data_IF_275554300480
#
_entry.id   IF_275554300480
#
_cell.length_a   1.000
_cell.length_b   1.000
_cell.length_c   1.000
_cell.angle_alpha   90.00
_cell.angle_beta   90.00
_cell.angle_gamma   90.00
#
_symmetry.space_group_name_H-M   'P 1'
#
loop_
_entity.id
_entity.type
_entity.pdbx_description
1 polymer ?
#
# COMPACT_ATOMS: atom_id res chain seq x y z
N UNK A 1 -32.46 17.03 30.89
CA UNK A 1 -32.01 16.62 30.02
C UNK A 1 -32.40 16.39 28.18
N UNK A 2 -33.60 16.74 27.54
CA UNK A 2 -33.75 16.65 26.03
C UNK A 2 -33.58 18.17 25.53
N UNK A 3 -33.28 19.16 26.44
CA UNK A 3 -33.41 20.44 26.41
C UNK A 3 -31.99 20.87 25.61
N UNK A 4 -31.03 20.02 26.18
CA UNK A 4 -29.40 20.64 26.22
C UNK A 4 -28.93 19.56 25.13
N UNK A 5 -29.64 18.29 24.96
CA UNK A 5 -29.20 17.63 23.68
C UNK A 5 -29.61 18.26 22.48
N UNK A 6 -30.84 19.15 21.84
CA UNK A 6 -31.56 19.38 21.54
C UNK A 6 -30.83 20.80 21.03
N UNK A 7 -30.29 21.90 22.04
CA UNK A 7 -29.45 23.30 21.82
C UNK A 7 -28.34 22.45 21.45
N UNK A 8 -27.28 21.44 21.59
CA UNK A 8 -26.14 20.68 21.37
C UNK A 8 -26.14 20.66 19.78
N UNK A 9 -27.43 20.19 19.53
CA UNK A 9 -27.28 19.59 17.93
C UNK A 9 -27.82 20.92 17.02
N UNK A 10 -28.59 21.87 17.61
CA UNK A 10 -28.84 23.05 16.56
C UNK A 10 -27.49 23.85 16.54
N UNK A 11 -26.61 24.05 17.82
CA UNK A 11 -25.25 24.12 17.71
C UNK A 11 -23.98 23.89 17.07
N UNK A 12 -24.17 22.64 16.70
CA UNK A 12 -23.30 21.61 16.13
C UNK A 12 -23.46 21.54 14.71
N UNK A 13 -25.12 22.09 13.91
CA UNK A 13 -25.78 22.06 12.88
C UNK A 13 -25.23 23.53 12.53
N UNK A 14 -25.21 24.47 13.36
CA UNK A 14 -25.01 26.12 13.21
C UNK A 14 -23.60 25.95 12.62
N UNK A 15 -22.82 25.28 13.88
CA UNK A 15 -21.43 25.49 13.25
C UNK A 15 -21.00 24.69 12.25
N UNK A 16 -21.67 23.85 11.86
CA UNK A 16 -21.31 23.12 10.61
C UNK A 16 -21.81 23.80 9.12
N UNK A 17 -23.00 24.63 9.66
CA UNK A 17 -23.39 25.67 8.39
C UNK A 17 -22.52 26.19 8.23
N UNK A 18 -21.77 26.99 9.14
CA UNK A 18 -20.93 28.22 9.46
C UNK A 18 -19.44 27.87 8.56
N UNK A 19 -19.31 26.69 8.70
CA UNK A 19 -18.03 25.82 8.12
C UNK A 19 -18.00 25.94 6.49
N UNK A 20 -20.01 24.88 6.32
CA UNK A 20 -19.86 24.27 5.40
C UNK A 20 -20.36 25.41 4.15
N UNK A 21 -20.43 26.49 4.64
CA UNK A 21 -20.32 27.56 3.15
C UNK A 21 -19.60 27.14 1.82
N UNK A 22 -18.11 26.74 2.90
CA UNK A 22 -17.37 26.74 1.80
C UNK A 22 -16.40 25.20 1.34
N UNK A 23 -16.74 24.55 1.68
CA UNK A 23 -17.26 23.04 0.77
C UNK A 23 -18.15 22.26 0.90
N UNK A 24 -18.97 21.65 -0.23
CA UNK A 24 -19.73 21.05 -0.32
C UNK A 24 -19.42 19.34 0.63
N UNK A 25 -20.51 18.91 1.04
CA UNK A 25 -20.20 17.87 2.42
C UNK A 25 -20.13 16.81 1.44
N UNK A 26 -20.17 16.85 0.28
CA UNK A 26 -19.81 15.44 -0.76
C UNK A 26 -17.86 15.62 -0.91
N UNK A 27 -17.71 16.52 -1.34
CA UNK A 27 -16.05 16.78 -1.76
C UNK A 27 -14.94 15.23 -0.60
N UNK A 28 -15.60 15.05 0.69
CA UNK A 28 -15.01 14.33 2.00
C UNK A 28 -15.00 12.97 1.68
N UNK A 29 -15.99 12.74 0.87
CA UNK A 29 -16.21 11.32 0.11
C UNK A 29 -15.82 11.25 -1.10
N UNK A 30 -15.37 11.96 -2.17
CA UNK A 30 -14.87 12.31 -3.16
C UNK A 30 -13.31 12.23 -2.78
N UNK A 31 -12.87 13.23 -2.23
CA UNK A 31 -11.44 13.30 -1.77
C UNK A 31 -10.63 12.12 -0.94
N UNK A 32 -11.64 11.07 -0.25
CA UNK A 32 -11.28 9.73 0.70
C UNK A 32 -11.64 9.09 -0.53
N UNK A 33 -11.81 8.82 -1.79
CA UNK A 33 -12.05 7.84 -2.92
C UNK A 33 -10.58 8.05 -3.35
N UNK A 34 -10.08 9.44 -3.75
CA UNK A 34 -8.94 9.88 -4.56
C UNK A 34 -8.17 9.38 -4.00
N UNK A 35 -7.97 9.78 -2.99
CA UNK A 35 -6.50 10.02 -1.96
C UNK A 35 -6.32 8.25 -1.53
N UNK A 36 -7.28 7.42 -1.57
CA UNK A 36 -7.05 5.85 -1.31
C UNK A 36 -6.74 5.07 -2.52
N UNK A 37 -7.51 5.28 -3.91
CA UNK A 37 -6.97 4.72 -5.05
C UNK A 37 -5.92 5.55 -5.35
N UNK A 38 -5.79 6.16 -5.49
CA UNK A 38 -4.57 6.73 -6.03
C UNK A 38 -2.88 6.87 -5.36
N UNK A 39 -2.96 6.65 -4.25
CA UNK A 39 -1.93 6.86 -3.58
C UNK A 39 -1.84 6.31 -2.20
N UNK A 40 -2.87 6.08 -1.26
CA UNK A 40 -2.92 5.16 0.09
C UNK A 40 -2.93 4.08 -0.20
N UNK A 41 -3.31 3.19 -0.55
CA UNK A 41 -3.28 1.87 -0.70
C UNK A 41 -2.32 1.26 -1.42
N UNK A 42 -1.63 2.25 -2.95
CA UNK A 42 -1.03 1.38 -3.65
C UNK A 42 0.41 1.74 -3.09
N UNK A 43 0.61 2.76 -2.61
CA UNK A 43 2.09 3.30 -2.08
C UNK A 43 2.23 3.00 -0.43
N UNK A 44 1.40 3.18 0.36
CA UNK A 44 1.92 3.12 1.85
C UNK A 44 1.55 1.55 2.31
N UNK A 45 0.78 0.70 1.59
CA UNK A 45 0.67 -0.64 1.51
C UNK A 45 1.64 -1.37 1.11
N UNK A 46 2.43 -0.85 0.17
CA UNK A 46 3.57 -1.49 -0.37
C UNK A 46 4.66 -1.19 0.65
N UNK A 47 4.56 0.05 1.03
CA UNK A 47 5.95 0.33 1.46
C UNK A 47 5.88 -0.67 2.82
N UNK A 48 4.50 -0.58 3.38
CA UNK A 48 4.48 -1.48 4.97
C UNK A 48 4.68 -3.10 4.68
N UNK A 49 4.73 -3.41 3.40
CA UNK A 49 5.12 -4.98 3.15
C UNK A 49 6.54 -4.83 2.84
N UNK A 50 7.02 -3.88 2.19
CA UNK A 50 8.60 -3.80 2.07
C UNK A 50 9.03 -4.41 3.28
N UNK A 51 8.48 -3.65 4.32
CA UNK A 51 9.20 -3.91 5.74
C UNK A 51 8.79 -5.24 6.38
N UNK A 52 7.61 -5.93 5.95
CA UNK A 52 7.51 -7.36 6.44
C UNK A 52 7.69 -7.96 5.79
N UNK A 53 7.60 -8.43 4.36
CA UNK A 53 7.38 -9.12 3.14
C UNK A 53 8.63 -9.45 2.63
N UNK A 54 9.33 -8.04 2.32
CA UNK A 54 10.52 -7.53 1.90
C UNK A 54 11.91 -8.06 2.75
N UNK A 55 11.76 -7.82 4.16
CA UNK A 55 12.56 -8.17 5.01
C UNK A 55 12.91 -10.07 5.31
N UNK A 56 11.29 -10.60 5.22
CA UNK A 56 11.23 -11.89 5.54
C UNK A 56 12.04 -12.63 4.00
N UNK A 57 11.55 -12.02 2.90
CA UNK A 57 12.26 -12.30 1.90
C UNK A 57 14.00 -12.36 1.88
N UNK A 58 14.56 -11.29 2.51
CA UNK A 58 15.68 -11.34 2.36
C UNK A 58 16.44 -12.15 3.60
N UNK A 59 15.85 -12.20 4.69
CA UNK A 59 16.45 -13.33 5.92
C UNK A 59 16.45 -14.43 5.79
N UNK A 60 15.26 -14.73 4.80
CA UNK A 60 14.69 -16.14 4.07
C UNK A 60 16.11 -16.61 3.20
N UNK A 61 16.22 -16.01 1.92
CA UNK A 61 17.10 -16.23 1.50
C UNK A 61 19.13 -16.18 1.98
N UNK A 62 18.99 -14.99 2.88
CA UNK A 62 20.27 -14.65 3.67
C UNK A 62 20.27 -15.94 4.61
N UNK A 63 19.67 -16.45 5.23
CA UNK A 63 19.98 -17.39 5.98
C UNK A 63 20.10 -19.06 5.08
N UNK A 64 19.88 -19.24 3.93
CA UNK A 64 20.15 -20.23 2.80
C UNK A 64 21.48 -20.07 2.81
N UNK A 65 22.00 -18.90 2.73
CA UNK A 65 23.04 -18.36 1.87
C UNK A 65 24.21 -18.71 2.91
N UNK A 66 24.04 -18.21 4.22
CA UNK A 66 24.52 -18.22 5.27
C UNK A 66 25.06 -20.23 5.90
N UNK A 67 23.79 -20.98 5.47
CA UNK A 67 24.23 -22.26 5.83
C UNK A 67 24.40 -23.08 4.60
N UNK A 68 25.20 -22.54 3.76
CA UNK A 68 25.96 -23.18 2.55
C UNK A 68 24.29 -23.72 1.58
N UNK A 69 23.78 -23.67 1.83
CA UNK A 69 22.10 -24.28 0.50
C UNK A 69 22.58 -24.08 -0.57
N UNK A 70 22.29 -23.00 -1.12
CA UNK A 70 22.49 -21.94 -2.26
C UNK A 70 23.65 -22.49 -3.02
N UNK A 71 25.05 -23.08 -2.39
CA UNK A 71 26.06 -23.63 -2.60
C UNK A 71 26.13 -25.16 -3.49
N UNK A 72 25.08 -25.69 -1.72
CA UNK A 72 24.61 -26.79 -2.27
C UNK A 72 23.45 -27.44 -3.67
N UNK A 73 22.61 -26.31 -4.00
CA UNK A 73 21.77 -26.18 -4.77
C UNK A 73 21.97 -26.12 -6.22
N UNK A 74 23.70 -25.08 -6.42
CA UNK A 74 24.42 -25.11 -7.63
C UNK A 74 25.32 -26.53 -7.95
N UNK A 75 25.69 -26.85 -6.65
CA UNK A 75 26.82 -28.53 -6.97
C UNK A 75 25.81 -29.53 -7.63
N UNK A 76 24.11 -29.41 -7.70
CA UNK A 76 23.59 -30.37 -8.08
C UNK A 76 22.96 -30.24 -9.20
N UNK A 77 24.04 -28.92 -9.63
CA UNK A 77 23.40 -28.40 -11.01
C UNK A 77 21.67 -27.54 -11.71
N UNK A 78 21.76 -27.16 -10.01
CA UNK A 78 19.86 -26.44 -10.29
C UNK A 78 20.51 -24.77 -10.61
N UNK A 79 19.53 -24.25 -10.43
CA UNK A 79 19.95 -23.20 -11.10
C UNK A 79 19.18 -22.25 -9.47
N UNK A 80 19.98 -21.99 -8.72
CA UNK A 80 19.74 -21.48 -7.43
C UNK A 80 18.65 -20.55 -7.42
N UNK A 81 19.25 -19.36 -8.09
CA UNK A 81 18.16 -17.83 -8.52
C UNK A 81 16.99 -18.26 -8.76
N UNK A 82 17.08 -19.18 -9.94
CA UNK A 82 15.37 -19.38 -10.76
C UNK A 82 14.46 -20.34 -9.79
N UNK A 83 14.80 -21.35 -8.73
CA UNK A 83 15.09 -22.04 -7.63
C UNK A 83 14.03 -21.17 -6.32
N UNK A 84 14.79 -20.48 -6.08
CA UNK A 84 14.62 -19.21 -4.84
C UNK A 84 13.75 -18.39 -5.06
N UNK A 85 13.95 -17.31 -6.36
CA UNK A 85 13.60 -15.75 -6.62
C UNK A 85 12.26 -15.90 -7.62
N UNK A 86 12.11 -17.56 -8.51
CA UNK A 86 11.27 -17.22 -9.33
C UNK A 86 9.40 -17.52 -8.62
N UNK A 87 9.90 -18.59 -7.94
CA UNK A 87 8.46 -18.69 -6.96
C UNK A 87 7.47 -17.44 -6.48
N UNK A 88 8.88 -16.77 -5.80
CA UNK A 88 8.07 -15.63 -5.01
C UNK A 88 7.90 -14.18 -5.36
N UNK A 89 8.62 -14.42 -6.75
CA UNK A 89 7.73 -13.05 -8.18
C UNK A 89 6.69 -14.16 -8.34
N UNK A 90 6.04 -15.00 -8.16
CA UNK A 90 4.91 -15.62 -9.11
C UNK A 90 3.76 -15.47 -8.03
N UNK A 91 4.33 -15.74 -6.21
CA UNK A 91 3.57 -15.05 -5.39
C UNK A 91 3.00 -13.95 -5.47
N UNK A 92 4.05 -12.68 -5.16
CA UNK A 92 3.60 -11.47 -4.96
C UNK A 92 3.41 -11.23 -6.38
N UNK A 93 2.64 -11.84 -7.84
CA UNK A 93 1.52 -11.25 -8.79
C UNK A 93 0.12 -11.14 -8.54
N UNK A 94 -0.17 -12.13 -6.99
CA UNK A 94 -1.44 -11.95 -6.30
C UNK A 94 -1.28 -10.55 -5.79
N UNK A 95 -0.51 -9.78 -5.60
CA UNK A 95 -0.63 -8.57 -4.63
C UNK A 95 -1.46 -7.60 -4.91
N UNK A 96 -2.11 -7.26 -6.70
CA UNK A 96 -2.83 -6.73 -6.81
C UNK A 96 -4.10 -6.84 -6.38
N UNK A 97 -4.64 -7.74 -6.17
CA UNK A 97 -6.02 -8.24 -5.63
C UNK A 97 -6.07 -8.03 -3.95
N UNK A 98 -4.78 -8.23 -3.47
CA UNK A 98 -4.97 -7.66 -2.30
C UNK A 98 -5.20 -6.22 -2.09
N UNK A 99 -4.39 -5.86 -2.58
CA UNK A 99 -4.89 -3.46 -2.80
C UNK A 99 -5.83 -3.62 -2.95
N UNK A 100 -6.89 -4.25 -4.19
CA UNK A 100 -8.35 -3.94 -4.09
C UNK A 100 -8.84 -4.19 -3.13
N UNK A 101 -8.04 -5.33 -1.88
CA UNK A 101 -9.66 -5.66 -1.10
C UNK A 101 -8.92 -4.44 -0.24
N UNK A 102 -7.76 -3.74 0.21
CA UNK A 102 -7.47 -3.07 1.22
C UNK A 102 -8.01 -2.06 0.34
N UNK A 103 -8.12 -1.73 -0.32
CA UNK A 103 -9.03 -0.04 -0.97
C UNK A 103 -10.28 0.37 -1.17
N UNK A 104 -11.21 -0.74 -1.42
CA UNK A 104 -12.30 -1.32 -0.44
C UNK A 104 -12.21 -1.39 0.79
N UNK A 105 -11.80 -1.86 1.84
CA UNK A 105 -12.04 -1.51 3.01
C UNK A 105 -11.90 -0.02 3.74
N UNK A 106 -10.28 0.37 3.31
CA UNK A 106 -10.43 1.97 3.29
C UNK A 106 -11.16 2.73 3.04
N UNK A 107 -12.13 2.76 1.96
CA UNK A 107 -13.53 3.02 1.59
C UNK A 107 -13.93 3.24 2.81
N UNK A 108 -14.37 1.94 2.97
CA UNK A 108 -15.82 1.65 4.02
C UNK A 108 -15.09 2.21 5.55
N UNK A 109 -13.89 1.95 5.85
CA UNK A 109 -13.48 2.48 6.82
C UNK A 109 -13.47 3.97 6.64
N UNK A 110 -13.18 4.79 5.89
CA UNK A 110 -13.22 6.23 5.81
C UNK A 110 -14.73 6.40 6.14
N UNK A 111 -15.39 6.17 5.20
CA UNK A 111 -16.97 6.10 5.42
C UNK A 111 -17.29 6.02 6.98
N UNK A 112 -17.31 4.85 7.77
CA UNK A 112 -17.49 5.16 9.21
C UNK A 112 -16.81 6.45 9.80
N UNK A 113 -15.56 6.29 9.42
CA UNK A 113 -15.15 7.23 10.62
C UNK A 113 -15.43 8.92 10.04
N UNK A 114 -15.74 9.15 8.60
CA UNK A 114 -16.58 10.65 8.48
C UNK A 114 -18.32 10.45 8.74
N UNK A 115 -18.75 9.82 8.62
CA UNK A 115 -20.40 9.73 9.42
C UNK A 115 -20.26 9.36 11.04
N UNK A 116 -19.38 9.07 11.63
CA UNK A 116 -19.20 8.75 13.64
C UNK A 116 -18.75 9.91 14.35
N UNK A 117 -17.47 10.17 13.05
CA UNK A 117 -16.96 11.61 13.38
C UNK A 117 -17.56 13.21 13.02
N UNK A 118 -18.73 12.98 12.46
CA UNK A 118 -19.94 13.92 12.17
C UNK A 118 -19.44 14.70 11.17
N UNK A 119 -18.46 14.60 10.85
CA UNK A 119 -17.83 15.29 9.14
C UNK A 119 -18.82 15.52 8.02
N UNK A 120 -19.53 14.20 7.69
CA UNK A 120 -20.23 14.14 7.26
C UNK A 120 -21.47 13.06 7.11
N UNK A 121 -22.42 13.63 6.40
CA UNK A 121 -23.57 12.53 6.20
C UNK A 121 -23.40 11.38 5.64
N UNK A 122 -24.09 9.95 5.71
CA UNK A 122 -23.97 8.57 4.80
C UNK A 122 -24.37 8.77 3.22
N UNK A 123 -25.22 10.10 3.15
CA UNK A 123 -25.90 10.48 1.72
C UNK A 123 -24.56 11.54 0.93
N UNK A 124 -23.71 12.48 1.86
CA UNK A 124 -23.15 13.02 1.21
C UNK A 124 -21.66 12.52 1.15
N UNK A 125 -21.55 11.40 1.45
CA UNK A 125 -19.84 10.46 1.46
C UNK A 125 -20.39 9.74 -0.03
N UNK A 126 -21.53 8.68 0.00
CA UNK A 126 -21.50 8.05 -1.16
C UNK A 126 -22.09 8.80 -2.69
N UNK A 127 -22.52 10.00 -2.18
CA UNK A 127 -22.41 10.83 -3.26
C UNK A 127 -21.31 11.36 -3.93
N UNK A 128 -20.32 11.77 -2.82
CA UNK A 128 -19.14 11.99 -3.11
C UNK A 128 -18.13 10.65 -3.98
N UNK A 129 -18.25 9.92 -3.19
CA UNK A 129 -17.83 8.35 -3.98
C UNK A 129 -18.31 8.40 -5.67
N UNK A 130 -19.49 8.70 -5.85
CA UNK A 130 -20.04 8.60 -6.80
C UNK A 130 -19.68 9.36 -8.32
N UNK A 131 -19.60 10.78 -7.26
CA UNK A 131 -19.08 11.91 -7.88
C UNK A 131 -17.93 12.12 -9.01
N UNK A 132 -17.57 12.11 -10.23
CA UNK A 132 -16.75 12.00 -11.58
C UNK A 132 -15.75 11.18 -10.91
N UNK A 133 -16.61 9.90 -11.03
CA UNK A 133 -15.73 8.39 -11.06
C UNK A 133 -15.00 8.49 -12.08
N UNK A 134 -14.01 8.86 -12.51
CA UNK A 134 -13.02 8.20 -13.39
C UNK A 134 -12.45 6.62 -13.52
N UNK A 135 -12.55 5.76 -14.08
CA UNK A 135 -12.45 4.23 -14.66
C UNK A 135 -11.12 3.70 -14.43
N UNK A 136 -10.35 4.69 -15.07
CA UNK A 136 -9.07 5.03 -15.60
C UNK A 136 -8.42 5.10 -14.14
N UNK A 137 -8.70 5.37 -13.42
CA UNK A 137 -7.97 5.56 -12.13
C UNK A 137 -8.00 3.84 -10.82
N UNK A 138 -8.48 3.20 -11.26
CA UNK A 138 -8.86 1.91 -11.16
C UNK A 138 -7.59 1.29 -11.86
N UNK A 139 -7.62 1.33 -13.21
CA UNK A 139 -6.08 0.88 -14.31
C UNK A 139 -5.21 1.08 -13.71
N UNK A 140 -4.98 2.56 -13.35
CA UNK A 140 -3.84 2.72 -12.98
C UNK A 140 -3.53 2.63 -11.52
N UNK A 141 -4.05 1.91 -10.77
CA UNK A 141 -3.84 1.43 -9.39
C UNK A 141 -3.58 0.02 -9.17
N UNK A 142 -3.81 -0.51 -10.17
CA UNK A 142 -3.95 -1.96 -10.68
C UNK A 142 -2.39 -1.50 -11.20
N UNK A 143 -2.02 -1.51 -12.07
CA UNK A 143 -0.51 -0.65 -12.91
C UNK A 143 0.53 -0.74 -12.19
N UNK A 144 0.50 0.30 -11.10
CA UNK A 144 0.67 0.67 -9.96
C UNK A 144 1.45 -0.58 -8.94
N UNK A 145 0.46 -1.38 -8.50
CA UNK A 145 0.09 -2.38 -7.91
C UNK A 145 1.52 -3.25 -8.68
N UNK A 146 1.15 -3.52 -9.50
CA UNK A 146 2.08 -4.64 -10.22
C UNK A 146 3.38 -4.43 -10.33
N UNK A 147 3.94 -2.88 -10.31
CA UNK A 147 4.98 -2.98 -10.82
C UNK A 147 5.50 -3.19 -9.22
N UNK A 148 4.47 -2.66 -8.14
CA UNK A 148 5.26 -2.97 -7.00
C UNK A 148 5.29 -4.02 -6.48
N UNK A 149 4.85 -4.98 -6.55
CA UNK A 149 5.02 -6.49 -6.60
C UNK A 149 6.39 -7.14 -7.28
N UNK A 150 6.63 -6.70 -8.29
CA UNK A 150 7.81 -6.48 -8.84
C UNK A 150 9.24 -6.30 -8.34
N UNK A 151 8.93 -5.32 -8.20
CA UNK A 151 10.10 -4.55 -7.18
C UNK A 151 10.15 -5.21 -5.19
N UNK A 152 9.00 -5.56 -5.08
CA UNK A 152 9.04 -6.08 -3.66
C UNK A 152 9.17 -7.55 -3.84
N UNK A 153 9.65 -8.06 -5.02
CA UNK A 153 10.27 -9.55 -4.96
C UNK A 153 11.58 -9.56 -5.30
N UNK A 154 11.86 -8.33 -6.00
CA UNK A 154 13.43 -8.47 -6.70
C UNK A 154 14.29 -8.11 -6.06
N UNK A 155 14.26 -6.70 -5.22
CA UNK A 155 15.05 -6.28 -4.57
C UNK A 155 15.27 -6.46 -3.22
N UNK A 156 14.51 -7.04 -2.10
CA UNK A 156 14.86 -8.48 -1.52
C UNK A 156 15.16 -9.53 -1.68
N UNK A 157 14.79 -9.76 -2.43
CA UNK A 157 15.64 -11.78 -3.09
C UNK A 157 17.05 -10.99 -3.41
N UNK A 158 17.50 -9.84 -3.99
CA UNK A 158 18.87 -9.58 -4.66
C UNK A 158 19.85 -9.64 -3.15
N UNK A 159 19.37 -8.61 -2.58
CA UNK A 159 19.66 -8.58 -0.90
C UNK A 159 19.84 -9.38 0.08
N UNK A 160 19.03 -10.73 -0.09
CA UNK A 160 19.40 -11.77 0.32
C UNK A 160 20.05 -12.70 -0.45
N UNK A 161 19.84 -12.79 -1.73
CA UNK A 161 21.01 -13.50 -2.17
C UNK A 161 22.81 -13.51 -2.32
N UNK A 162 23.28 -11.73 -2.33
CA UNK A 162 24.28 -11.44 -2.76
C UNK A 162 25.15 -10.84 -1.16
N UNK A 163 24.25 -11.45 -0.04
CA UNK A 163 24.61 -11.35 1.10
C UNK A 163 26.10 -11.78 1.15
N UNK A 164 26.70 -11.61 2.28
CA UNK A 164 27.83 -12.14 2.75
C UNK A 164 28.46 -11.99 3.98
N UNK A 165 28.35 -12.78 4.79
CA UNK A 165 28.87 -13.05 6.19
C UNK A 165 28.39 -13.61 6.66
N UNK A 166 27.45 -13.96 8.50
CA UNK A 166 27.49 -14.69 9.23
C UNK A 166 25.76 -14.42 9.57
N UNK A 167 25.26 -15.05 10.21
CA UNK A 167 23.73 -14.54 10.66
C UNK A 167 23.92 -12.77 11.22
N UNK A 168 24.65 -12.31 11.47
CA UNK A 168 24.31 -10.98 11.82
C UNK A 168 24.37 -10.07 11.03
N UNK A 169 24.89 -10.49 9.65
CA UNK A 169 24.95 -10.09 8.01
C UNK A 169 23.72 -10.42 7.35
N UNK A 170 22.81 -11.33 8.12
CA UNK A 170 21.32 -11.11 7.84
C UNK A 170 20.30 -10.35 7.98
N UNK A 171 20.54 -9.79 9.24
CA UNK A 171 20.07 -8.68 10.16
C UNK A 171 20.20 -7.42 9.34
N UNK A 172 21.41 -6.85 9.04
CA UNK A 172 21.53 -5.72 8.33
C UNK A 172 21.22 -5.61 6.93
N UNK A 173 21.26 -6.93 5.87
CA UNK A 173 20.91 -7.20 4.87
C UNK A 173 19.32 -7.36 4.95
N UNK A 174 18.85 -7.49 6.23
CA UNK A 174 17.09 -7.10 5.92
C UNK A 174 16.97 -5.58 5.85
N UNK A 175 17.53 -5.29 7.22
CA UNK A 175 17.25 -3.60 7.32
C UNK A 175 17.83 -2.56 5.59
N UNK A 176 19.07 -3.00 5.46
CA UNK A 176 19.15 -2.65 3.96
C UNK A 176 18.07 -2.71 2.78
N UNK A 177 17.75 -3.68 2.33
CA UNK A 177 16.57 -3.95 1.82
C UNK A 177 15.33 -3.49 1.75
N UNK A 178 14.85 -3.48 3.16
CA UNK A 178 13.91 -2.34 3.29
C UNK A 178 14.51 -1.26 2.76
N UNK A 179 15.44 -0.30 3.34
CA UNK A 179 15.51 0.51 2.93
C UNK A 179 15.17 0.92 0.96
N UNK A 180 16.46 0.22 0.52
CA UNK A 180 16.24 0.02 -0.96
C UNK A 180 14.55 -0.37 -1.68
N UNK A 181 14.09 -1.27 -0.76
CA UNK A 181 12.84 -1.36 -1.37
C UNK A 181 12.15 -0.60 -1.11
N UNK A 182 11.69 0.60 -0.43
CA UNK A 182 10.76 1.62 0.22
C UNK A 182 11.39 2.74 -0.67
N UNK A 183 12.75 3.14 -1.21
CA UNK A 183 13.47 4.45 -1.84
C UNK A 183 12.86 4.13 -3.41
N UNK A 184 13.24 2.83 -3.87
CA UNK A 184 12.15 1.93 -5.10
C UNK A 184 10.83 2.29 -5.61
N UNK A 185 10.59 1.91 -4.48
CA UNK A 185 8.23 2.27 -4.52
C UNK A 185 8.07 3.93 -5.02
N UNK A 186 8.75 4.56 -4.03
CA UNK A 186 8.84 6.03 -4.00
C UNK A 186 9.27 6.81 -5.20
N UNK A 187 10.39 6.21 -6.07
CA UNK A 187 10.89 6.70 -7.26
C UNK A 187 9.70 6.35 -7.94
N UNK A 188 9.39 4.86 -8.05
CA UNK A 188 8.80 4.43 -9.12
C UNK A 188 7.38 4.62 -9.07
N UNK A 189 6.79 5.18 -7.88
CA UNK A 189 5.37 6.03 -7.95
C UNK A 189 6.06 7.25 -8.48
N UNK A 190 6.33 8.09 -8.22
CA UNK A 190 6.44 9.17 -8.78
C UNK A 190 6.68 9.35 -10.33
N UNK A 191 7.71 8.00 -11.33
CA UNK A 191 7.35 8.10 -12.38
C UNK A 191 6.40 7.57 -12.95
N UNK A 192 5.63 6.40 -12.19
CA UNK A 192 4.63 5.84 -12.94
C UNK A 192 3.36 7.01 -13.02
N UNK A 193 3.22 7.87 -11.86
CA UNK A 193 1.96 9.10 -11.50
C UNK A 193 2.46 9.57 -12.74
N UNK A 194 3.87 10.06 -12.99
CA UNK A 194 3.98 11.62 -14.00
C UNK A 194 4.14 10.75 -15.68
N UNK A 195 4.11 9.89 -15.26
CA UNK A 195 3.79 9.12 -16.87
C UNK A 195 1.98 8.65 -17.50
N UNK A 196 1.39 8.82 -16.26
CA UNK A 196 0.21 8.10 -16.31
C UNK A 196 -1.38 9.23 -16.03
N UNK A 197 -0.51 10.18 -15.04
CA UNK A 197 -1.78 11.29 -14.85
C UNK A 197 -0.83 12.72 -15.28
N UNK A 198 0.13 13.16 -15.60
CA UNK A 198 0.96 13.75 -15.78
C UNK A 198 0.63 14.14 -17.50
#
# INVERSE_FOLDING_TARGET
EDLSRGLGDVYKRQALSMTGSFYPDYLVGFATRETIILEFAPTIISIIMAGKVGSFITSSIGSMRVTEQIDALEVMGINSINYLVFPKVIALLLYPFLISIAMFLGILGGMIACVYGGYSTMSAFIEGIQTDFVPFHMTYAFIKSFVFAFILATVPSFHGYYMKGGALEVGKASTKSFIWTSVSIVVFNFLITQMLLG
#
